data_IF_070877699353
#
_entry.id   IF_070877699353
#
_cell.length_a   1.000
_cell.length_b   1.000
_cell.length_c   1.000
_cell.angle_alpha   90.00
_cell.angle_beta   90.00
_cell.angle_gamma   90.00
#
_symmetry.space_group_name_H-M   'P 1'
#
loop_
_entity.id
_entity.type
_entity.pdbx_description
1 polymer ?
#
# COMPACT_ATOMS: atom_id res chain seq x y z
N UNK A 1 -5.98 2.37 -8.94
CA UNK A 1 -4.97 3.39 -8.93
C UNK A 1 -3.61 2.80 -8.44
N UNK A 2 -3.55 1.35 -7.46
CA UNK A 2 -2.79 0.80 -6.92
C UNK A 2 -1.94 0.32 -8.22
N UNK A 3 -2.91 -0.39 -9.16
CA UNK A 3 -1.99 -1.17 -10.43
C UNK A 3 -1.02 -0.59 -11.20
N UNK A 4 -1.24 1.10 -11.61
CA UNK A 4 -0.44 2.23 -11.96
C UNK A 4 0.85 1.66 -11.34
N UNK A 5 0.52 1.94 -10.28
CA UNK A 5 2.11 2.48 -8.86
C UNK A 5 2.70 1.39 -8.77
N UNK A 6 1.82 -0.02 -9.04
CA UNK A 6 2.75 -1.28 -9.12
C UNK A 6 3.70 -1.33 -10.09
N UNK A 7 3.10 -0.93 -11.38
CA UNK A 7 3.58 -0.72 -13.00
C UNK A 7 5.16 0.02 -12.81
N UNK A 8 4.88 1.07 -11.91
CA UNK A 8 5.66 2.41 -12.37
C UNK A 8 7.14 2.11 -11.38
N UNK A 9 6.76 0.94 -10.17
CA UNK A 9 7.69 0.62 -9.36
C UNK A 9 8.68 -0.38 -9.96
N UNK A 10 7.82 -1.51 -10.87
CA UNK A 10 8.41 -2.36 -11.26
C UNK A 10 9.41 -2.21 -12.90
N UNK A 11 8.87 -0.62 -13.76
CA UNK A 11 9.48 -0.23 -15.00
C UNK A 11 10.84 0.57 -13.82
N UNK A 12 10.84 1.37 -12.28
CA UNK A 12 11.68 1.45 -11.87
C UNK A 12 12.90 0.77 -11.47
N UNK A 13 12.37 -0.74 -11.78
CA UNK A 13 13.06 -1.76 -10.77
C UNK A 13 13.50 -1.37 -8.80
N UNK A 14 12.30 -0.60 -8.74
CA UNK A 14 11.78 -0.72 -6.91
C UNK A 14 11.76 -1.92 -6.80
N UNK A 15 12.58 -2.57 -5.68
CA UNK A 15 12.15 -3.51 -4.64
C UNK A 15 11.38 -3.36 -3.90
N UNK A 16 10.59 -2.29 -3.68
CA UNK A 16 9.39 -2.06 -2.80
C UNK A 16 8.51 -1.40 -3.38
N UNK A 17 7.30 -1.40 -3.19
CA UNK A 17 5.61 -0.46 -3.42
C UNK A 17 5.11 0.03 -2.22
N UNK A 18 5.19 0.70 -1.50
CA UNK A 18 4.49 1.48 -0.11
C UNK A 18 3.40 1.98 -0.64
N UNK A 19 1.95 1.43 -0.46
CA UNK A 19 0.96 1.88 -0.79
C UNK A 19 -0.19 1.40 -0.27
N UNK A 20 -1.08 1.29 -0.20
CA UNK A 20 -2.39 1.13 0.96
C UNK A 20 -2.08 1.58 2.27
N UNK A 21 -3.20 1.92 2.40
CA UNK A 21 -3.82 2.57 4.32
C UNK A 21 -4.77 1.74 5.16
N UNK A 22 -4.92 2.03 6.39
CA UNK A 22 -5.62 1.18 7.03
C UNK A 22 -7.44 1.04 6.42
N UNK A 23 -7.73 1.62 5.07
CA UNK A 23 -9.17 1.56 4.99
C UNK A 23 -9.25 0.50 4.02
N UNK A 24 -7.60 0.42 3.16
CA UNK A 24 -7.30 -0.38 1.48
C UNK A 24 -6.48 -1.28 1.41
N UNK A 25 -5.80 -1.59 2.31
CA UNK A 25 -5.14 -2.62 2.65
C UNK A 25 -4.75 -3.58 1.72
N UNK A 26 -6.17 -4.44 2.09
CA UNK A 26 -6.46 -5.65 1.48
C UNK A 26 -6.21 -5.29 0.14
N UNK A 27 -6.91 -4.39 -0.64
CA UNK A 27 -7.14 -4.80 -2.46
C UNK A 27 -5.49 -3.90 -2.85
N UNK A 28 -4.14 -2.93 -1.67
CA UNK A 28 -3.49 -2.83 -2.48
C UNK A 28 -2.11 -4.16 -1.99
N UNK A 29 -2.35 -4.94 -0.90
CA UNK A 29 -1.88 -6.23 -1.11
C UNK A 29 -1.74 -7.20 -2.58
N UNK A 30 -3.12 -7.30 -2.87
CA UNK A 30 -3.96 -8.32 -4.05
C UNK A 30 -3.35 -8.02 -5.18
N UNK A 31 -3.36 -5.92 -5.24
CA UNK A 31 -2.26 -5.32 -6.16
C UNK A 31 -0.80 -5.37 -6.12
N UNK A 32 -0.27 -6.06 -5.30
CA UNK A 32 1.19 -6.41 -4.88
C UNK A 32 2.02 -5.36 -4.37
N UNK A 33 1.45 -4.55 -3.27
CA UNK A 33 2.17 -3.84 -1.94
C UNK A 33 3.15 -4.60 -1.13
N UNK A 34 4.54 -4.30 -1.19
CA UNK A 34 5.55 -4.87 -0.15
C UNK A 34 5.41 -4.15 1.16
N UNK A 35 4.88 -2.81 1.24
CA UNK A 35 4.96 -2.48 2.66
C UNK A 35 3.54 -1.42 2.59
N UNK A 36 2.80 -1.88 3.50
CA UNK A 36 1.12 -0.91 3.82
C UNK A 36 1.55 -0.29 4.77
N UNK A 37 0.35 0.71 5.21
CA UNK A 37 0.70 1.80 5.92
C UNK A 37 -0.39 1.68 7.15
N UNK A 38 -0.56 1.01 7.82
CA UNK A 38 -1.89 0.81 9.47
C UNK A 38 -1.72 1.75 10.73
N UNK A 39 -2.61 2.71 10.13
CA UNK A 39 -2.50 3.55 11.52
C UNK A 39 -3.85 3.21 12.27
N UNK A 40 -5.16 3.66 11.97
CA UNK A 40 -6.12 3.55 12.95
C UNK A 40 -7.32 2.72 12.79
N UNK A 41 -6.50 1.66 12.14
CA UNK A 41 -7.09 -0.03 12.58
C UNK A 41 -6.33 -0.54 13.56
N UNK A 42 -5.43 0.00 13.70
CA UNK A 42 -4.32 -0.48 14.80
C UNK A 42 -4.67 0.22 16.18
N UNK A 43 -4.64 1.41 16.30
CA UNK A 43 -4.32 2.25 16.93
C UNK A 43 -5.94 2.99 17.43
N UNK A 44 -6.95 3.48 16.36
CA UNK A 44 -8.15 3.70 17.00
C UNK A 44 -8.16 5.02 16.06
N UNK A 45 -9.33 5.74 16.38
CA UNK A 45 -9.47 7.62 15.61
C UNK A 45 -8.06 8.31 16.09
N UNK A 46 -7.87 9.16 15.04
CA UNK A 46 -6.61 9.91 15.76
C UNK A 46 -7.99 10.76 16.76
N UNK A 47 -7.20 11.30 17.68
CA UNK A 47 -7.50 11.94 19.09
C UNK A 47 -7.24 13.48 19.03
#
# INVERSE_FOLDING_TARGET
AFRLLRRLADDLGLPDCSMGMSGDFEVAVEEGATIVRIGSRLFGPRG
#
